data_IF_872398688978
#
_entry.id   IF_872398688978
#
_cell.length_a   1.000
_cell.length_b   1.000
_cell.length_c   1.000
_cell.angle_alpha   90.00
_cell.angle_beta   90.00
_cell.angle_gamma   90.00
#
_symmetry.space_group_name_H-M   'P 1'
#
loop_
_entity.id
_entity.type
_entity.pdbx_description
1 polymer ?
#
# COMPACT_ATOMS: atom_id res chain seq x y z
N UNK A 1 -15.46 -5.63 49.33
CA UNK A 1 -14.07 -5.41 48.72
C UNK A 1 -13.40 -6.73 47.63
N UNK A 2 -13.81 -7.55 48.16
CA UNK A 2 -13.13 -9.14 47.03
C UNK A 2 -14.03 -9.09 45.91
N UNK A 3 -14.92 -8.77 45.58
CA UNK A 3 -15.45 -8.52 44.53
C UNK A 3 -15.27 -7.50 43.75
N UNK A 4 -15.34 -6.24 43.90
CA UNK A 4 -14.83 -5.24 43.32
C UNK A 4 -13.27 -5.61 42.46
N UNK A 5 -12.24 -6.41 43.61
CA UNK A 5 -11.05 -6.88 42.99
C UNK A 5 -11.21 -7.80 41.80
N UNK A 6 -12.01 -8.33 42.05
CA UNK A 6 -12.02 -9.64 40.98
C UNK A 6 -12.60 -8.74 39.62
N UNK A 7 -13.62 -8.18 39.59
CA UNK A 7 -14.32 -7.30 38.28
C UNK A 7 -13.50 -6.55 37.81
N UNK A 8 -12.72 -5.78 38.60
CA UNK A 8 -11.22 -5.09 37.88
C UNK A 8 -9.64 -6.00 37.26
N UNK A 9 -9.35 -6.88 38.04
CA UNK A 9 -8.90 -7.94 37.22
C UNK A 9 -9.53 -8.55 35.67
N UNK A 10 -10.64 -8.85 35.90
CA UNK A 10 -11.53 -9.65 34.39
C UNK A 10 -11.59 -8.25 33.54
N UNK A 11 -11.88 -6.97 33.99
CA UNK A 11 -11.76 -6.34 33.21
C UNK A 11 -10.22 -5.87 32.75
N UNK A 12 -9.04 -5.93 33.14
CA UNK A 12 -7.69 -5.64 32.89
C UNK A 12 -7.39 -7.06 31.91
N UNK A 13 -7.74 -7.91 32.49
CA UNK A 13 -7.44 -9.28 31.35
C UNK A 13 -8.24 -8.94 29.88
N UNK A 14 -9.15 -8.97 29.68
CA UNK A 14 -10.32 -8.48 28.95
C UNK A 14 -9.42 -7.07 28.15
N UNK A 15 -9.03 -6.18 28.32
CA UNK A 15 -8.95 -4.97 27.87
C UNK A 15 -7.08 -5.55 27.00
N UNK A 16 -6.39 -6.06 28.09
CA UNK A 16 -5.09 -6.63 27.46
C UNK A 16 -5.13 -7.50 26.36
N UNK A 17 -6.27 -8.46 26.60
CA UNK A 17 -6.53 -9.35 25.14
C UNK A 17 -6.99 -8.93 24.04
N UNK A 18 -7.80 -7.75 24.51
CA UNK A 18 -8.94 -7.18 22.56
C UNK A 18 -7.53 -6.30 21.84
N UNK A 19 -6.61 -5.86 23.40
CA UNK A 19 -5.22 -5.19 22.70
C UNK A 19 -4.58 -5.97 21.75
N UNK A 20 -3.97 -7.17 22.55
CA UNK A 20 -3.44 -8.07 21.72
C UNK A 20 -3.79 -8.70 20.67
N UNK A 21 -5.45 -8.91 20.52
CA UNK A 21 -5.61 -9.33 18.97
C UNK A 21 -5.91 -7.90 18.27
N UNK A 22 -6.03 -6.64 18.84
CA UNK A 22 -6.02 -5.62 17.78
C UNK A 22 -4.79 -5.27 17.66
N UNK A 23 -3.55 -5.35 18.17
CA UNK A 23 -2.47 -5.57 17.33
C UNK A 23 -2.34 -6.17 16.13
N UNK A 24 -2.14 -7.10 16.60
CA UNK A 24 -2.26 -8.93 15.93
C UNK A 24 -2.83 -8.71 14.27
N UNK A 25 -3.98 -8.35 14.36
CA UNK A 25 -4.71 -7.95 13.44
C UNK A 25 -4.35 -6.35 12.52
N UNK A 26 -3.90 -5.67 13.40
CA UNK A 26 -3.25 -4.52 12.98
C UNK A 26 -2.08 -4.60 11.56
N UNK A 27 -1.00 -5.79 12.16
CA UNK A 27 0.32 -5.87 11.78
C UNK A 27 0.53 -7.38 10.73
N UNK A 28 -1.02 -8.08 10.54
CA UNK A 28 -1.36 -9.30 10.29
C UNK A 28 -0.82 -8.64 9.04
N UNK A 29 -0.50 -9.92 8.11
CA UNK A 29 -0.52 -9.75 6.54
C UNK A 29 -1.99 -10.01 6.08
N UNK A 30 -2.14 -8.75 4.69
CA UNK A 30 -3.90 -8.75 3.94
C UNK A 30 -3.09 -8.68 2.80
N UNK A 31 -4.58 -8.97 1.49
CA UNK A 31 -4.12 -8.26 0.30
C UNK A 31 -4.51 -6.95 0.60
N UNK A 32 -3.74 -6.53 -0.95
CA UNK A 32 -3.53 -4.81 -1.04
C UNK A 32 -5.60 -4.62 -1.63
N UNK A 33 -6.42 -5.47 -1.44
CA UNK A 33 -7.63 -5.16 -1.97
C UNK A 33 -8.30 -4.54 -0.79
N UNK A 34 -8.09 -5.02 0.41
CA UNK A 34 -8.46 -5.07 1.61
C UNK A 34 -7.99 -3.85 2.17
N UNK A 35 -7.30 -3.25 2.01
CA UNK A 35 -6.37 -1.81 1.84
C UNK A 35 -6.87 -0.62 0.93
N UNK A 36 -7.13 -1.44 -0.14
CA UNK A 36 -7.74 -0.48 -1.09
C UNK A 36 -9.10 -0.87 -1.76
N UNK A 37 -9.76 -1.04 -0.93
CA UNK A 37 -11.52 -1.30 -0.62
C UNK A 37 -12.20 -1.16 -1.96
N UNK A 38 -12.30 0.45 -2.99
CA UNK A 38 -12.39 0.46 -3.50
C UNK A 38 -11.93 -0.13 -5.06
N UNK A 39 -10.89 -0.37 -4.90
CA UNK A 39 -9.89 -0.65 -6.32
C UNK A 39 -10.64 -2.34 -7.21
N UNK A 40 -11.84 -3.03 -6.10
CA UNK A 40 -12.27 -4.23 -6.60
C UNK A 40 -13.74 -3.33 -7.17
N UNK A 41 -14.26 -2.63 -7.11
CA UNK A 41 -15.54 -1.83 -7.61
C UNK A 41 -15.49 -0.52 -8.57
N UNK A 42 -14.01 -0.10 -8.76
CA UNK A 42 -13.80 0.57 -9.42
C UNK A 42 -13.15 0.85 -10.71
N UNK A 43 -13.51 1.21 -11.92
CA UNK A 43 -13.02 1.40 -13.11
C UNK A 43 -11.86 1.88 -13.02
N UNK A 44 -11.01 1.17 -12.99
CA UNK A 44 -9.14 2.12 -13.54
C UNK A 44 -9.40 2.62 -15.19
N UNK A 45 -9.53 4.27 -14.88
CA UNK A 45 -9.30 4.73 -16.18
C UNK A 45 -7.45 5.00 -16.31
N UNK A 46 -6.63 5.36 -15.85
CA UNK A 46 -5.37 5.56 -15.57
C UNK A 46 -4.57 5.10 -14.77
N UNK A 47 -3.09 4.38 -15.33
CA UNK A 47 -2.11 4.29 -14.20
C UNK A 47 -1.11 5.10 -14.94
N UNK A 48 -0.28 5.64 -13.69
CA UNK A 48 0.34 6.20 -14.21
C UNK A 48 1.72 6.44 -13.18
N UNK A 49 3.47 5.53 -13.92
CA UNK A 49 4.19 5.86 -13.08
C UNK A 49 5.42 6.66 -13.13
N UNK A 50 6.04 7.39 -12.06
CA UNK A 50 6.73 8.26 -12.57
C UNK A 50 8.13 7.63 -11.67
N UNK A 51 9.55 7.69 -12.29
CA UNK A 51 10.35 7.00 -11.80
C UNK A 51 11.09 8.75 -10.87
N UNK A 52 11.14 8.36 -9.97
CA UNK A 52 12.07 9.39 -8.87
C UNK A 52 13.53 9.35 -8.84
N UNK A 53 13.89 10.41 -9.39
CA UNK A 53 15.40 10.34 -9.27
C UNK A 53 16.32 11.77 -8.35
N UNK A 54 16.32 10.65 -6.93
CA UNK A 54 16.88 11.45 -5.71
C UNK A 54 16.59 12.60 -5.02
N UNK A 55 16.21 13.63 -6.10
CA UNK A 55 15.28 14.89 -5.32
C UNK A 55 14.00 15.75 -6.97
N UNK A 56 14.58 14.91 -8.10
CA UNK A 56 13.42 15.61 -8.83
C UNK A 56 12.02 14.60 -9.76
N UNK A 57 10.98 14.59 -10.01
CA UNK A 57 10.18 14.47 -10.84
C UNK A 57 11.32 13.62 -12.00
N UNK A 58 11.51 12.84 -12.43
CA UNK A 58 11.70 12.19 -13.59
C UNK A 58 11.24 11.69 -14.19
N UNK A 59 10.99 10.92 -15.67
CA UNK A 59 10.35 10.54 -16.59
C UNK A 59 8.80 9.73 -16.11
N UNK A 60 8.03 10.01 -16.62
CA UNK A 60 6.15 9.71 -16.20
C UNK A 60 6.04 8.62 -17.75
N UNK A 61 5.66 7.40 -16.89
CA UNK A 61 4.75 6.43 -17.74
C UNK A 61 3.13 6.53 -17.88
N UNK A 62 2.67 6.98 -19.07
CA UNK A 62 1.07 6.52 -18.53
C UNK A 62 0.67 5.08 -19.38
N UNK A 63 0.14 4.26 -18.51
CA UNK A 63 -0.12 2.84 -19.65
C UNK A 63 -1.78 3.15 -19.14
N UNK A 64 -2.40 2.92 -20.73
CA UNK A 64 -3.62 3.32 -21.01
C UNK A 64 -4.57 2.08 -21.50
N UNK A 65 -3.29 1.12 -22.61
CA UNK A 65 -3.75 -0.06 -22.75
C UNK A 65 -3.11 -1.56 -21.90
N UNK A 66 -2.25 -1.17 -21.64
CA UNK A 66 -1.60 -2.29 -20.42
C UNK A 66 -2.04 -2.21 -18.88
N UNK A 67 -3.22 -1.31 -18.52
CA UNK A 67 -3.07 -1.10 -17.59
C UNK A 67 -3.72 -2.76 -16.70
N UNK A 68 -3.77 -3.65 -17.25
CA UNK A 68 -4.55 -4.90 -17.29
C UNK A 68 -3.34 -5.83 -16.14
N UNK A 69 -2.05 -5.72 -16.91
CA UNK A 69 -1.04 -6.34 -15.91
C UNK A 69 -0.93 -5.94 -14.49
N UNK A 70 -0.53 -4.27 -14.63
CA UNK A 70 0.05 -4.11 -13.61
C UNK A 70 -0.79 -3.86 -12.90
N UNK A 71 -2.31 -4.11 -12.86
CA UNK A 71 -3.08 -3.93 -11.67
C UNK A 71 -3.74 -5.65 -11.32
N UNK A 72 -3.52 -6.54 -12.08
CA UNK A 72 -3.30 -7.52 -11.95
C UNK A 72 -2.70 -8.14 -10.88
N UNK A 73 -1.19 -7.78 -11.21
CA UNK A 73 -0.58 -7.95 -9.85
C UNK A 73 -0.34 -7.04 -8.71
N UNK A 74 -0.44 -5.94 -9.10
CA UNK A 74 -1.07 -5.13 -7.28
C UNK A 74 -2.09 -5.92 -6.78
N UNK A 75 -2.94 -6.20 -7.50
CA UNK A 75 -3.97 -7.54 -6.85
C UNK A 75 -3.88 -8.70 -6.10
N UNK A 76 -2.48 -8.74 -6.14
CA UNK A 76 -1.63 -9.90 -5.78
C UNK A 76 -0.87 -9.65 -4.57
N UNK A 77 -0.57 -8.36 -4.25
CA UNK A 77 0.24 -7.45 -3.77
C UNK A 77 -0.12 -8.53 -2.23
N UNK A 78 0.28 -8.51 -1.30
CA UNK A 78 0.22 -8.70 0.25
C UNK A 78 0.59 -8.18 0.80
N UNK A 79 0.45 -7.65 2.29
CA UNK A 79 1.00 -6.43 2.74
C UNK A 79 0.83 -6.52 3.93
N UNK A 80 1.62 -5.98 4.90
CA UNK A 80 1.42 -5.81 6.54
C UNK A 80 2.00 -4.41 6.34
N UNK A 81 1.50 -4.07 7.63
CA UNK A 81 1.65 -2.51 8.38
C UNK A 81 2.65 -2.30 8.70
N UNK A 82 3.42 -1.29 8.57
CA UNK A 82 4.62 -1.51 9.31
C UNK A 82 4.92 0.30 10.35
N UNK A 83 5.76 -0.19 11.57
CA UNK A 83 5.72 1.30 12.15
C UNK A 83 6.78 2.45 11.24
N UNK A 84 7.48 2.17 10.30
CA UNK A 84 8.57 2.52 9.68
C UNK A 84 7.81 3.70 9.09
N UNK A 85 8.54 5.19 9.06
CA UNK A 85 8.68 6.26 8.79
C UNK A 85 9.49 6.41 7.21
N UNK A 86 8.94 6.05 6.33
CA UNK A 86 10.03 6.65 5.01
C UNK A 86 9.15 7.87 4.68
N UNK A 87 10.65 8.55 4.32
CA UNK A 87 10.30 9.82 3.96
C UNK A 87 9.57 9.67 2.22
N UNK A 88 8.72 10.19 1.91
CA UNK A 88 8.23 9.63 0.41
C UNK A 88 8.98 10.79 -0.63
N UNK A 89 9.65 11.80 -0.41
CA UNK A 89 10.44 12.08 -1.74
C UNK A 89 11.67 11.28 -1.88
N UNK A 90 12.27 10.15 -1.16
CA UNK A 90 13.22 9.09 -1.01
C UNK A 90 12.96 7.96 -1.52
N UNK A 91 11.26 8.08 -2.40
CA UNK A 91 10.58 6.98 -2.83
C UNK A 91 11.46 6.72 -4.80
N UNK A 92 11.38 5.16 -5.09
CA UNK A 92 12.15 4.93 -6.58
C UNK A 92 11.06 5.46 -7.58
N UNK A 93 9.65 5.21 -6.94
CA UNK A 93 8.82 5.21 -7.84
C UNK A 93 7.81 5.82 -7.22
N UNK A 94 6.89 6.38 -7.54
CA UNK A 94 5.45 7.28 -7.74
C UNK A 94 4.39 6.47 -8.44
N UNK A 95 3.26 5.83 -8.25
CA UNK A 95 2.30 5.23 -8.88
C UNK A 95 0.99 5.93 -8.79
N UNK A 96 0.25 6.64 -9.89
CA UNK A 96 -0.78 7.22 -9.33
C UNK A 96 -1.97 6.18 -10.26
N UNK A 97 -2.83 5.46 -9.67
CA UNK A 97 -4.33 4.95 -10.12
C UNK A 97 -5.45 6.09 -10.27
N UNK A 98 -5.79 6.52 -11.05
CA UNK A 98 -7.21 7.19 -11.38
C UNK A 98 -8.27 6.07 -11.78
N UNK A 99 -9.37 5.87 -10.55
CA UNK A 99 -10.69 5.29 -10.81
C UNK A 99 -11.64 6.33 -11.64
N UNK A 100 -12.75 5.73 -11.15
CA UNK A 100 -13.57 6.54 -11.38
C UNK A 100 -14.30 7.24 -9.90
N UNK A 101 -14.04 6.86 -8.85
CA UNK A 101 -14.74 7.11 -7.54
C UNK A 101 -13.29 7.56 -6.25
N UNK A 102 -11.86 7.52 -6.78
CA UNK A 102 -10.75 7.31 -5.89
C UNK A 102 -9.71 8.20 -6.33
N UNK A 103 -8.43 8.88 -6.11
CA UNK A 103 -7.20 8.85 -7.15
C UNK A 103 -6.17 8.46 -5.91
N UNK A 104 -5.84 7.06 -6.28
CA UNK A 104 -4.91 6.08 -4.97
C UNK A 104 -3.65 6.51 -5.64
N UNK A 105 -2.80 7.34 -4.88
CA UNK A 105 -1.32 7.29 -4.85
C UNK A 105 -0.08 6.33 -3.88
N UNK A 106 0.26 5.62 -4.67
CA UNK A 106 1.28 4.88 -3.87
C UNK A 106 2.94 5.33 -4.35
N UNK A 107 3.73 5.19 -3.25
CA UNK A 107 5.02 5.45 -3.32
C UNK A 107 5.80 3.95 -3.10
N UNK A 108 6.88 3.50 -4.18
CA UNK A 108 6.99 2.75 -3.63
C UNK A 108 9.23 2.60 -3.48
N UNK A 109 9.14 1.76 -2.41
CA UNK A 109 10.62 1.30 -2.06
C UNK A 109 11.32 0.35 -2.40
N UNK A 110 11.65 0.34 -3.95
CA UNK A 110 11.94 -1.05 -4.42
C UNK A 110 12.96 -2.06 -3.48
N UNK A 111 13.90 -1.74 -2.98
CA UNK A 111 15.10 -2.05 -2.05
C UNK A 111 14.55 -2.62 -0.87
N UNK A 112 13.52 -1.63 0.12
CA UNK A 112 13.10 -2.01 0.64
C UNK A 112 12.17 -3.11 0.82
N UNK A 113 11.49 -3.19 -0.51
CA UNK A 113 10.12 -4.30 -0.39
C UNK A 113 9.19 -3.19 -0.16
N UNK A 114 8.89 -2.29 0.35
CA UNK A 114 7.64 -1.02 0.91
C UNK A 114 7.37 -0.40 0.02
N UNK A 115 5.56 0.41 0.20
CA UNK A 115 5.18 1.54 -0.14
C UNK A 115 4.21 2.13 0.66
N UNK A 116 4.43 3.16 0.24
CA UNK A 116 3.28 3.84 1.21
C UNK A 116 2.19 4.20 0.62
N UNK A 117 1.00 4.08 0.84
CA UNK A 117 -0.39 4.18 0.21
C UNK A 117 -0.97 5.60 0.85
N UNK A 118 -1.66 6.35 -0.23
CA UNK A 118 -2.70 7.41 -0.03
C UNK A 118 -3.39 7.65 -0.95
N UNK A 119 -4.89 8.12 -0.51
CA UNK A 119 -6.03 7.01 -1.44
C UNK A 119 -6.77 8.94 -0.93
N UNK A 120 -8.00 9.44 -1.42
CA UNK A 120 -8.22 10.63 -1.45
C UNK A 120 -9.81 10.07 -0.82
N UNK A 121 -10.11 8.82 -0.78
CA UNK A 121 -11.06 8.66 0.23
C UNK A 121 -11.01 7.79 1.57
N UNK A 122 -10.19 7.33 1.60
CA UNK A 122 -9.72 6.94 2.56
C UNK A 122 -9.43 7.46 3.76
N UNK A 123 -10.07 7.62 5.01
CA UNK A 123 -9.70 8.35 6.11
C UNK A 123 -8.79 7.91 7.29
N UNK A 124 -8.03 7.53 6.80
CA UNK A 124 -7.44 6.21 7.84
C UNK A 124 -5.52 7.38 7.42
N UNK A 125 -5.25 8.05 6.78
CA UNK A 125 -4.66 8.96 6.24
C UNK A 125 -3.16 8.07 5.35
N UNK A 126 -1.95 8.33 5.66
CA UNK A 126 -0.81 8.02 5.24
C UNK A 126 -0.54 6.68 5.62
N UNK A 127 -0.58 5.50 5.48
CA UNK A 127 -0.07 3.85 6.34
C UNK A 127 1.19 3.77 5.28
N UNK A 128 2.17 3.06 5.91
CA UNK A 128 3.40 2.68 5.44
C UNK A 128 3.00 0.58 5.63
N UNK A 129 3.20 0.20 4.34
CA UNK A 129 3.47 -1.20 4.19
C UNK A 129 4.66 -1.93 3.31
N UNK A 130 4.88 -3.14 4.29
CA UNK A 130 5.26 -3.81 3.83
C UNK A 130 5.71 -4.76 2.88
N UNK A 131 5.67 -5.36 1.71
CA UNK A 131 5.07 -6.82 0.61
C UNK A 131 6.05 -7.75 1.31
N UNK A 132 4.88 -8.55 1.63
CA UNK A 132 5.55 -9.57 2.27
C UNK A 132 6.11 -10.44 0.97
N UNK A 133 6.00 -10.93 -0.07
CA UNK A 133 6.55 -11.11 -1.27
C UNK A 133 5.78 -10.83 -2.22
N UNK A 134 6.54 -10.30 -3.04
CA UNK A 134 5.86 -9.45 -4.45
C UNK A 134 6.69 -9.16 -5.69
N UNK A 135 6.86 -10.03 -6.60
CA UNK A 135 7.45 -9.91 -8.06
C UNK A 135 6.77 -8.60 -8.60
N UNK A 136 5.81 -7.82 -7.91
CA UNK A 136 5.34 -6.54 -8.35
C UNK A 136 6.37 -5.53 -8.38
N UNK A 137 7.24 -5.44 -7.57
CA UNK A 137 8.30 -4.50 -7.90
C UNK A 137 9.42 -4.38 -9.12
N UNK A 138 9.88 -5.59 -9.42
CA UNK A 138 10.37 -6.33 -10.25
C UNK A 138 9.82 -6.15 -11.80
N UNK A 139 8.29 -6.38 -11.58
CA UNK A 139 7.54 -5.93 -13.26
C UNK A 139 7.17 -4.65 -13.18
N UNK A 140 7.27 -3.87 -12.14
CA UNK A 140 7.20 -2.41 -12.66
C UNK A 140 8.15 -1.99 -12.77
N UNK A 141 9.57 -2.34 -12.48
CA UNK A 141 10.91 -2.12 -12.89
C UNK A 141 10.89 -2.71 -14.78
N UNK A 142 10.79 -3.78 -14.75
CA UNK A 142 10.69 -4.23 -16.65
C UNK A 142 9.67 -3.69 -17.31
N UNK A 143 8.21 -3.20 -16.84
CA UNK A 143 7.16 -2.54 -17.58
C UNK A 143 8.09 -1.31 -18.30
N UNK A 144 8.67 -0.64 -17.05
CA UNK A 144 9.21 1.06 -17.38
C UNK A 144 10.36 0.71 -18.04
N UNK A 145 11.10 0.03 -18.10
CA UNK A 145 12.45 -0.58 -19.27
C UNK A 145 12.14 -0.92 -20.50
N UNK A 146 10.95 -1.25 -20.64
CA UNK A 146 10.00 -1.86 -21.94
C UNK A 146 9.74 -0.87 -22.43
N UNK A 147 8.98 0.20 -21.92
CA UNK A 147 8.69 1.46 -22.52
C UNK A 147 10.06 2.42 -22.72
N UNK A 148 10.94 2.39 -22.16
CA UNK A 148 12.08 3.11 -22.54
C UNK A 148 12.51 2.60 -23.84
N UNK A 149 12.48 1.22 -24.06
CA UNK A 149 13.28 0.77 -25.13
C UNK A 149 11.89 1.08 -26.65
N UNK A 150 11.38 1.76 -26.31
CA UNK A 150 10.07 1.46 -27.58
C UNK A 150 10.06 3.17 -27.90
N UNK A 151 10.65 4.20 -26.99
CA UNK A 151 10.96 5.24 -27.59
C UNK A 151 12.57 5.90 -28.28
#
# INVERSE_FOLDING_TARGET
MKKALITIIIGIVLVAGSYGIFQYNKYKEKPITDVLTHLEDSKVSSIDVTKMNKLKFGKNYTFKNDNSSILKLLKKVKLRLTKDDYDMFNCNYIMSITTDLDRITIFLFVDEKEMVIFSDTESWGRRHYKATDSDFFDVVETLLTKENEDV
#
